data_IF_723877264692
#
_entry.id   IF_723877264692
#
_cell.length_a   1.000
_cell.length_b   1.000
_cell.length_c   1.000
_cell.angle_alpha   90.00
_cell.angle_beta   90.00
_cell.angle_gamma   90.00
#
_symmetry.space_group_name_H-M   'P 1'
#
loop_
_entity.id
_entity.type
_entity.pdbx_description
1 polymer ?
#
# COMPACT_ATOMS: atom_id res chain seq x y z
N UNK A 1 2.40 20.70 -2.56
CA UNK A 1 1.23 20.08 -3.55
C UNK A 1 0.29 19.18 -2.50
N UNK A 2 -0.63 20.07 -2.13
CA UNK A 2 -2.02 19.72 -1.39
C UNK A 2 -2.88 18.79 -2.76
N UNK A 3 -3.28 17.25 -1.82
CA UNK A 3 -3.21 16.58 -2.28
C UNK A 3 -4.72 17.01 -2.57
N UNK A 4 -4.99 16.93 -3.84
CA UNK A 4 -6.30 17.46 -4.55
C UNK A 4 -7.63 16.70 -3.76
N UNK A 5 -8.47 17.50 -3.10
CA UNK A 5 -9.28 16.85 -2.72
C UNK A 5 -10.79 16.02 -3.18
N UNK A 6 -10.59 14.80 -3.06
CA UNK A 6 -11.92 14.48 -3.23
C UNK A 6 -11.40 12.90 -4.43
N UNK A 7 -9.91 12.32 -4.12
CA UNK A 7 -10.23 10.89 -4.78
C UNK A 7 -8.72 10.37 -4.02
N UNK A 8 -8.99 9.14 -3.04
CA UNK A 8 -8.37 8.35 -1.91
C UNK A 8 -8.69 6.91 -3.06
N UNK A 9 -7.19 6.58 -3.72
CA UNK A 9 -7.05 5.46 -3.80
C UNK A 9 -7.27 4.22 -2.80
N UNK A 10 -7.53 2.88 -3.26
CA UNK A 10 -7.44 2.20 -2.27
C UNK A 10 -6.73 0.83 -2.82
N UNK A 11 -6.12 -0.04 -2.00
CA UNK A 11 -5.52 -1.29 -2.47
C UNK A 11 -6.40 -2.20 -1.30
N UNK A 12 -6.76 -3.16 -2.60
CA UNK A 12 -7.65 -4.52 -1.81
C UNK A 12 -6.68 -5.70 -1.86
N UNK A 13 -5.80 -5.43 -2.66
CA UNK A 13 -4.51 -6.86 -2.16
C UNK A 13 -3.35 -6.38 -3.14
N UNK A 14 -2.06 -6.71 -2.32
CA UNK A 14 -1.21 -6.48 -2.16
C UNK A 14 -0.06 -8.16 -1.70
N UNK A 15 0.17 -8.59 -2.67
CA UNK A 15 0.84 -9.96 -2.15
C UNK A 15 2.29 -9.89 -2.91
N UNK A 16 3.20 -11.32 -2.14
CA UNK A 16 4.74 -11.15 -2.89
C UNK A 16 4.70 -13.21 -1.62
N UNK A 17 5.14 -13.78 -3.47
CA UNK A 17 4.94 -15.09 -3.11
C UNK A 17 6.24 -15.43 -2.05
N UNK A 18 6.00 -16.49 -0.93
CA UNK A 18 6.88 -16.64 -0.47
C UNK A 18 8.22 -16.64 -0.52
N UNK A 19 8.88 -17.46 -1.50
CA UNK A 19 9.80 -17.33 -2.13
C UNK A 19 10.66 -16.14 -2.38
N UNK A 20 10.30 -14.64 -2.34
CA UNK A 20 10.38 -13.96 -2.98
C UNK A 20 10.32 -12.66 -2.11
N UNK A 21 9.83 -12.99 -0.61
CA UNK A 21 9.56 -12.14 0.42
C UNK A 21 10.93 -11.94 1.13
N UNK A 22 11.21 -10.10 1.26
CA UNK A 22 12.40 -9.81 2.07
C UNK A 22 13.22 -8.89 1.25
N UNK A 23 12.79 -8.70 -0.26
CA UNK A 23 13.43 -8.42 -1.21
C UNK A 23 13.03 -7.07 -1.71
N UNK A 24 12.20 -6.17 -0.90
CA UNK A 24 11.67 -5.19 -1.37
C UNK A 24 10.68 -4.51 -2.46
N UNK A 25 10.57 -6.25 -3.01
CA UNK A 25 9.07 -6.48 -3.65
C UNK A 25 7.93 -5.99 -3.05
N UNK A 26 7.70 -5.79 -2.20
CA UNK A 26 5.93 -5.19 -2.01
C UNK A 26 6.09 -3.98 -2.27
N UNK A 27 7.26 -3.06 -1.40
CA UNK A 27 7.03 -1.74 -1.82
C UNK A 27 7.34 -1.61 -3.21
N UNK A 28 8.07 -1.88 -3.67
CA UNK A 28 8.33 -1.73 -5.01
C UNK A 28 7.02 -1.84 -6.41
N UNK A 29 6.45 -3.05 -5.77
CA UNK A 29 4.76 -3.37 -6.67
C UNK A 29 4.07 -1.32 -6.08
N UNK A 30 4.13 -1.30 -4.98
CA UNK A 30 2.93 -0.04 -4.48
C UNK A 30 4.18 0.82 -5.23
N UNK A 31 4.97 1.52 -5.26
CA UNK A 31 5.50 2.72 -5.68
C UNK A 31 5.07 2.77 -7.16
N UNK A 32 5.25 1.88 -7.79
CA UNK A 32 5.04 1.52 -9.20
C UNK A 32 3.46 1.73 -9.70
N UNK A 33 2.84 0.99 -8.98
CA UNK A 33 1.15 1.18 -8.57
C UNK A 33 0.87 2.72 -8.44
N UNK A 34 1.72 3.72 -7.59
CA UNK A 34 1.29 4.99 -6.99
C UNK A 34 1.97 5.52 -8.18
N UNK A 35 2.97 5.65 -8.78
CA UNK A 35 3.72 6.28 -9.89
C UNK A 35 2.79 6.84 -11.49
N UNK A 36 1.60 5.22 -11.34
CA UNK A 36 1.44 4.88 -12.48
C UNK A 36 -0.89 5.92 -12.39
N UNK A 37 -0.67 5.57 -10.85
CA UNK A 37 -1.71 6.36 -10.71
C UNK A 37 -1.67 8.18 -10.38
N UNK A 38 -0.61 8.42 -10.77
CA UNK A 38 -0.05 10.01 -10.15
C UNK A 38 0.09 10.57 -8.48
N UNK A 39 -0.11 9.38 -7.85
CA UNK A 39 -0.10 9.42 -6.31
C UNK A 39 0.50 9.03 -5.62
N UNK A 40 1.02 9.43 -4.32
CA UNK A 40 2.29 8.56 -3.23
C UNK A 40 1.72 7.94 -2.26
N UNK A 41 2.27 6.70 -2.05
CA UNK A 41 1.89 5.35 -0.93
C UNK A 41 1.43 5.98 -0.28
N UNK A 42 1.41 7.17 0.63
CA UNK A 42 0.50 7.97 1.68
C UNK A 42 -0.58 8.34 1.42
N UNK A 43 -0.93 8.34 0.03
CA UNK A 43 -2.13 9.04 -0.01
C UNK A 43 -3.31 7.77 -0.76
N UNK A 44 -2.74 6.82 -0.14
CA UNK A 44 -3.05 5.08 -0.41
C UNK A 44 -4.13 4.68 0.57
N UNK A 45 -5.39 3.81 0.84
CA UNK A 45 -5.80 3.79 1.71
C UNK A 45 -6.15 2.10 1.48
N UNK A 46 -5.94 1.25 2.59
CA UNK A 46 -5.80 -0.16 2.82
C UNK A 46 -7.24 -0.40 3.22
N UNK A 47 -8.11 -1.91 2.37
CA UNK A 47 -8.92 -2.36 2.62
C UNK A 47 -9.42 -3.45 3.44
N UNK A 48 -9.86 -3.55 5.08
CA UNK A 48 -9.73 -4.74 5.66
C UNK A 48 -10.96 -5.76 4.71
N UNK A 49 -10.94 -6.85 5.43
CA UNK A 49 -10.03 -7.33 6.28
C UNK A 49 -8.54 -8.01 6.14
N UNK A 50 -7.91 -8.05 6.92
CA UNK A 50 -6.32 -8.18 6.77
C UNK A 50 -6.39 -9.38 7.72
N UNK A 51 -5.26 -10.51 7.21
CA UNK A 51 -4.73 -11.57 8.12
C UNK A 51 -4.23 -11.23 9.00
N UNK A 52 -3.26 -11.49 9.86
CA UNK A 52 -2.51 -11.64 11.13
C UNK A 52 -0.85 -10.74 9.49
N UNK A 53 -0.48 -12.51 8.90
CA UNK A 53 0.49 -11.21 7.66
C UNK A 53 -0.26 -10.26 7.26
N UNK A 54 -1.45 -9.88 6.57
CA UNK A 54 -1.24 -8.55 5.89
C UNK A 54 -1.28 -7.74 6.71
N UNK A 55 -1.27 -7.82 8.44
CA UNK A 55 -1.37 -6.69 8.92
C UNK A 55 0.00 -6.30 9.43
N UNK A 56 1.13 -7.23 9.25
CA UNK A 56 2.69 -6.87 9.34
C UNK A 56 2.86 -6.41 8.33
N UNK A 57 2.73 -6.87 7.07
CA UNK A 57 3.02 -6.77 6.28
C UNK A 57 2.43 -4.80 5.26
N UNK A 58 2.00 -4.67 5.69
CA UNK A 58 1.06 -3.12 5.07
C UNK A 58 2.26 -1.85 5.48
N UNK A 59 2.63 -2.07 6.89
CA UNK A 59 3.54 -1.04 7.19
C UNK A 59 4.70 -1.08 6.42
N UNK A 60 5.40 -1.95 6.21
CA UNK A 60 6.71 -2.77 5.79
C UNK A 60 6.47 -2.12 4.33
N UNK A 61 5.28 -1.82 3.61
CA UNK A 61 5.72 -1.32 1.98
C UNK A 61 5.20 0.40 2.10
N UNK A 62 4.36 0.59 2.98
CA UNK A 62 3.48 2.19 3.01
C UNK A 62 3.78 2.82 4.11
N UNK A 63 4.79 2.54 4.89
CA UNK A 63 5.64 3.31 5.85
C UNK A 63 4.92 3.24 7.34
N UNK A 64 5.37 3.58 8.57
CA UNK A 64 4.62 3.34 9.59
C UNK A 64 3.17 4.28 9.63
N UNK A 65 2.57 5.25 9.09
CA UNK A 65 1.45 5.60 8.76
C UNK A 65 0.64 5.01 7.62
N UNK A 66 -0.19 4.43 7.57
CA UNK A 66 -0.87 3.75 6.30
C UNK A 66 -2.39 4.64 6.78
N UNK A 67 -3.30 4.50 5.69
CA UNK A 67 -4.77 5.05 6.04
C UNK A 67 -5.70 3.69 5.84
N UNK A 68 -6.60 3.16 7.05
CA UNK A 68 -7.65 2.23 6.47
C UNK A 68 -8.82 2.82 5.90
N UNK A 69 -9.81 2.55 5.01
CA UNK A 69 -11.13 2.57 4.74
C UNK A 69 -11.94 2.09 5.69
N UNK A 70 -12.89 3.15 6.11
CA UNK A 70 -13.68 2.53 6.56
C UNK A 70 -14.97 1.69 5.66
#
# INVERSE_FOLDING_TARGET
>A
MEPAEGRAWSVDFLWVAPAYRRRGLGRRILGEACRYLGTGPDAVAWLPPFTAVGRRFIPSVSGPVFRVSR
#
